data_IF_652711013360
#
_entry.id   IF_652711013360
#
_cell.length_a   1.000
_cell.length_b   1.000
_cell.length_c   1.000
_cell.angle_alpha   90.00
_cell.angle_beta   90.00
_cell.angle_gamma   90.00
#
_symmetry.space_group_name_H-M   'P 1'
#
loop_
_entity.id
_entity.type
_entity.pdbx_description
1 polymer ?
#
# COMPACT_ATOMS: atom_id res chain seq x y z
N UNK A 1 -7.02 1.76 15.26
CA UNK A 1 -7.33 0.72 14.17
C UNK A 1 -5.78 0.69 13.37
N UNK A 2 -5.85 0.32 12.40
CA UNK A 2 -4.80 0.55 11.35
C UNK A 2 -5.10 1.11 10.39
N UNK A 3 -4.07 2.20 9.79
CA UNK A 3 -4.43 3.29 8.76
C UNK A 3 -4.28 2.73 7.31
N UNK A 4 -3.21 1.55 7.14
CA UNK A 4 -3.26 0.70 5.87
C UNK A 4 -2.60 -0.79 6.39
N UNK A 5 -2.32 -1.99 5.75
CA UNK A 5 -2.17 -3.03 5.58
C UNK A 5 -1.29 -3.27 4.37
N UNK A 6 -0.10 -3.57 4.15
CA UNK A 6 0.93 -4.18 3.39
C UNK A 6 1.33 -5.01 3.08
N UNK A 7 1.36 -5.71 1.90
CA UNK A 7 1.74 -6.79 1.59
C UNK A 7 2.56 -6.92 -0.24
N UNK A 8 3.64 -7.45 -0.04
CA UNK A 8 4.31 -7.75 -0.81
C UNK A 8 5.04 -9.30 -1.32
N UNK A 9 4.63 -9.72 -2.03
CA UNK A 9 4.96 -10.72 -2.18
C UNK A 9 4.13 -11.80 -3.67
N UNK A 10 4.06 -13.45 -3.68
CA UNK A 10 3.37 -14.07 -3.67
C UNK A 10 2.27 -14.24 -4.22
N UNK A 11 1.19 -14.48 -4.88
CA UNK A 11 0.02 -14.63 -4.59
C UNK A 11 -1.01 -15.00 -6.03
N UNK A 12 -2.30 -14.84 -5.67
CA UNK A 12 -3.46 -15.28 -6.71
C UNK A 12 -4.01 -14.21 -6.55
N UNK A 13 -5.30 -14.81 -7.37
CA UNK A 13 -6.87 -13.85 -7.38
C UNK A 13 -7.86 -14.56 -6.14
N UNK A 14 -7.29 -15.47 -5.44
CA UNK A 14 -8.12 -15.87 -4.16
C UNK A 14 -7.23 -15.98 -3.11
N UNK A 15 -5.74 -15.37 -2.94
CA UNK A 15 -5.07 -15.75 -1.73
C UNK A 15 -3.70 -14.72 -1.66
N UNK A 16 -3.00 -14.90 -0.75
CA UNK A 16 -1.64 -14.33 -0.58
C UNK A 16 -0.73 -15.76 -0.32
N UNK A 17 0.04 -16.24 -1.00
CA UNK A 17 0.98 -16.95 -0.90
C UNK A 17 0.84 -18.22 -0.86
N UNK A 18 1.53 -19.16 -1.47
CA UNK A 18 1.29 -20.45 -1.66
C UNK A 18 0.60 -21.03 -0.11
N UNK A 19 1.58 -20.46 1.09
CA UNK A 19 1.08 -21.38 2.35
C UNK A 19 -0.36 -20.41 2.63
N UNK A 20 -1.23 -19.58 2.18
CA UNK A 20 -2.71 -19.32 1.90
C UNK A 20 -2.56 -18.57 3.72
N UNK A 21 -1.41 -17.41 3.82
CA UNK A 21 -1.79 -16.68 4.94
C UNK A 21 -2.83 -15.79 5.14
N UNK A 22 -3.35 -15.48 3.77
CA UNK A 22 -4.96 -14.39 3.68
C UNK A 22 -5.55 -15.52 2.13
N UNK A 23 -6.68 -16.18 2.88
CA UNK A 23 -7.35 -16.71 1.64
C UNK A 23 -9.10 -16.20 1.71
N UNK A 24 -9.64 -16.41 1.13
CA UNK A 24 -11.31 -15.61 1.19
C UNK A 24 -12.07 -16.43 1.96
N UNK A 25 -11.64 -17.33 2.89
CA UNK A 25 -12.61 -17.52 4.20
C UNK A 25 -12.19 -16.96 4.80
N UNK A 26 -10.82 -16.03 5.09
CA UNK A 26 -10.33 -15.20 6.08
C UNK A 26 -10.90 -13.92 5.71
N UNK A 27 -10.82 -13.80 4.44
CA UNK A 27 -11.74 -12.01 4.22
C UNK A 27 -13.06 -12.05 4.70
N UNK A 28 -13.98 -12.79 4.29
CA UNK A 28 -15.40 -13.01 4.34
C UNK A 28 -15.37 -12.83 5.96
N UNK A 29 -14.51 -13.83 6.92
CA UNK A 29 -14.29 -13.22 8.34
C UNK A 29 -14.43 -12.64 9.14
N UNK A 30 -13.49 -11.33 8.23
CA UNK A 30 -12.93 -9.89 8.40
C UNK A 30 -13.89 -9.43 9.50
N UNK A 31 -13.72 -8.82 10.38
CA UNK A 31 -14.85 -7.82 11.31
C UNK A 31 -13.85 -6.60 11.87
N UNK A 32 -13.79 -5.56 10.97
CA UNK A 32 -12.99 -4.25 11.09
C UNK A 32 -13.82 -2.78 11.47
N UNK A 33 -13.79 -2.50 12.72
CA UNK A 33 -14.68 -1.13 13.02
C UNK A 33 -14.47 -0.08 11.78
N UNK A 34 -13.17 0.03 12.34
CA UNK A 34 -12.13 1.27 10.84
C UNK A 34 -11.66 0.46 9.88
N UNK A 35 -11.93 0.79 8.74
CA UNK A 35 -11.63 -0.07 7.32
C UNK A 35 -10.16 0.38 6.95
N UNK A 36 -8.91 -0.40 7.17
CA UNK A 36 -7.54 0.29 6.68
C UNK A 36 -7.69 0.14 5.03
N UNK A 37 -7.12 1.16 4.35
CA UNK A 37 -6.30 0.93 3.35
C UNK A 37 -5.29 -0.84 3.27
N UNK A 38 -5.71 -1.35 1.94
CA UNK A 38 -5.10 -2.58 1.51
C UNK A 38 -3.88 -1.81 0.54
N UNK A 39 -2.56 -2.27 0.73
CA UNK A 39 -2.07 -2.40 -0.65
C UNK A 39 -1.24 -3.78 -0.63
N UNK A 40 -1.86 -4.37 -1.85
CA UNK A 40 -1.42 -5.90 -2.18
C UNK A 40 -0.90 -5.62 -3.67
N UNK A 41 0.28 -5.74 -3.33
CA UNK A 41 1.91 -6.17 -4.29
C UNK A 41 1.77 -7.23 -4.87
N UNK A 42 1.41 -8.01 -5.26
CA UNK A 42 1.12 -9.39 -5.39
C UNK A 42 -0.16 -10.03 -6.88
N UNK A 43 0.22 -10.91 -7.52
CA UNK A 43 -0.46 -11.45 -8.72
C UNK A 43 -2.04 -11.44 -8.71
N UNK A 44 -2.90 -10.90 -9.34
CA UNK A 44 -4.04 -11.21 -10.08
C UNK A 44 -5.44 -10.75 -9.00
N UNK A 45 -4.64 -9.93 -7.61
CA UNK A 45 -5.30 -10.18 -6.09
C UNK A 45 -7.04 -8.97 -6.16
N UNK A 46 -7.24 -8.57 -7.47
CA UNK A 46 -7.90 -7.92 -7.92
C UNK A 46 -8.54 -8.30 -9.47
N UNK A 47 -8.65 -9.09 -9.55
CA UNK A 47 -8.82 -9.41 -11.11
C UNK A 47 -10.29 -9.38 -11.56
N UNK A 48 -11.01 -8.15 -11.33
CA UNK A 48 -12.28 -8.43 -11.39
C UNK A 48 -13.03 -8.70 -12.60
N UNK A 49 -12.66 -8.74 -13.81
CA UNK A 49 -13.08 -9.18 -15.02
C UNK A 49 -13.01 -10.68 -14.91
N UNK A 50 -12.91 -11.59 -13.89
CA UNK A 50 -13.12 -13.28 -13.92
C UNK A 50 -14.63 -13.45 -13.76
N UNK A 51 -14.94 -14.98 -13.45
CA UNK A 51 -16.55 -14.96 -13.49
C UNK A 51 -16.94 -14.92 -12.16
N UNK A 52 -15.94 -15.34 -11.17
CA UNK A 52 -15.71 -15.35 -9.67
C UNK A 52 -14.87 -13.74 -8.91
N UNK A 53 -15.33 -13.88 -8.19
CA UNK A 53 -15.06 -12.26 -7.15
C UNK A 53 -13.49 -12.88 -6.92
N UNK A 54 -12.45 -11.93 -7.12
CA UNK A 54 -11.01 -12.10 -6.65
C UNK A 54 -11.08 -11.71 -4.89
N UNK A 55 -9.90 -11.55 -4.68
CA UNK A 55 -9.71 -11.56 -2.49
C UNK A 55 -9.79 -10.27 -2.76
N UNK A 56 -9.39 -8.99 -3.71
CA UNK A 56 -9.34 -7.65 -3.35
C UNK A 56 -11.13 -7.36 -3.62
N UNK A 57 -11.75 -7.97 -4.55
CA UNK A 57 -12.95 -7.57 -4.83
C UNK A 57 -14.19 -8.24 -3.36
N UNK A 58 -13.75 -9.05 -2.87
CA UNK A 58 -14.82 -9.59 -1.35
C UNK A 58 -13.94 -8.63 -0.80
N UNK A 59 -12.71 -8.10 -0.39
CA UNK A 59 -12.11 -7.08 0.48
C UNK A 59 -12.93 -5.71 0.83
N UNK A 60 -13.31 -5.22 -1.04
CA UNK A 60 -13.96 -4.14 -1.19
C UNK A 60 -15.00 -4.43 -0.65
N UNK A 61 -15.99 -5.38 -1.20
CA UNK A 61 -17.03 -5.19 -0.57
C UNK A 61 -17.69 -6.33 1.12
N UNK A 62 -16.71 -6.40 1.33
CA UNK A 62 -16.99 -6.68 2.67
C UNK A 62 -17.33 -5.56 3.67
N UNK A 63 -19.12 -5.71 4.20
CA UNK A 63 -19.77 -4.93 4.85
C UNK A 63 -19.74 -4.38 6.30
N UNK A 64 -18.85 -5.88 6.76
CA UNK A 64 -18.51 -5.82 7.96
C UNK A 64 -16.83 -5.27 8.63
N UNK A 65 -16.40 -5.18 7.22
CA UNK A 65 -14.65 -4.81 7.45
C UNK A 65 -13.81 -5.63 6.64
N UNK A 66 -13.78 -4.88 5.67
CA UNK A 66 -12.54 -5.22 4.72
C UNK A 66 -11.45 -3.74 4.87
N UNK A 67 -11.88 -3.21 3.32
CA UNK A 67 -11.01 -2.23 2.84
C UNK A 67 -11.58 -0.84 2.71
N UNK A 68 -11.35 0.27 3.08
CA UNK A 68 -11.82 1.31 2.58
C UNK A 68 -11.16 1.71 0.83
N UNK A 69 -10.45 1.07 0.89
CA UNK A 69 -9.78 0.84 -0.53
C UNK A 69 -8.80 0.39 -0.65
N UNK A 70 -8.42 0.06 -2.23
CA UNK A 70 -6.75 -1.17 -2.00
C UNK A 70 -6.39 -0.25 -3.02
N UNK A 71 -4.86 -0.47 -2.74
CA UNK A 71 -3.84 -0.15 -3.72
C UNK A 71 -3.25 -1.92 -4.47
N UNK A 72 -3.85 -2.63 -5.47
CA UNK A 72 -4.09 -3.74 -5.97
C UNK A 72 -3.55 -3.93 -7.58
N UNK A 73 -3.46 -5.39 -7.66
CA UNK A 73 -3.24 -5.70 -9.09
C UNK A 73 -4.05 -6.55 -9.80
N UNK A 74 -4.90 -6.82 -11.06
CA UNK A 74 -5.39 -7.00 -11.87
C UNK A 74 -4.60 -8.22 -12.58
N UNK A 75 -3.63 -8.16 -13.06
CA UNK A 75 -2.83 -9.16 -13.90
C UNK A 75 -1.41 -9.38 -13.30
N UNK A 76 -1.07 -10.54 -13.74
CA UNK A 76 0.50 -11.42 -12.86
C UNK A 76 1.58 -9.81 -12.88
N UNK A 77 1.98 -9.66 -12.05
CA UNK A 77 3.45 -8.77 -11.38
C UNK A 77 4.63 -9.36 -10.99
N UNK A 78 5.63 -8.81 -11.77
CA UNK A 78 6.76 -9.39 -11.11
C UNK A 78 7.60 -9.19 -10.36
N UNK A 79 7.89 -9.59 -9.26
CA UNK A 79 8.26 -9.28 -7.54
C UNK A 79 9.21 -7.90 -7.65
N UNK A 80 10.49 -7.81 -8.47
CA UNK A 80 11.50 -7.18 -8.26
C UNK A 80 11.04 -5.72 -8.90
N UNK A 81 9.61 -5.67 -9.61
CA UNK A 81 9.61 -4.13 -10.36
C UNK A 81 7.94 -4.21 -8.99
N UNK A 82 7.32 -4.77 -8.58
CA UNK A 82 6.35 -4.83 -7.51
C UNK A 82 6.93 -4.27 -5.88
N UNK A 83 8.39 -4.51 -6.04
CA UNK A 83 9.28 -3.90 -4.62
C UNK A 83 9.11 -2.86 -4.83
N UNK A 84 9.72 -1.91 -6.01
CA UNK A 84 9.81 -0.45 -6.49
C UNK A 84 8.37 0.07 -6.34
N UNK A 85 7.34 -0.33 -6.54
CA UNK A 85 6.02 0.43 -6.92
C UNK A 85 5.89 0.76 -5.31
N UNK A 86 5.58 -0.54 -5.19
CA UNK A 86 4.85 -0.77 -3.52
C UNK A 86 5.84 0.55 -2.32
N UNK A 87 7.37 0.52 -2.52
CA UNK A 87 8.12 1.55 -1.90
C UNK A 87 7.53 2.64 -2.75
N UNK A 88 7.29 3.19 -3.65
CA UNK A 88 6.90 4.69 -4.05
C UNK A 88 5.43 4.61 -3.52
N UNK A 89 4.49 3.90 -3.59
CA UNK A 89 3.39 4.23 -2.94
C UNK A 89 3.84 4.16 -1.00
N UNK A 90 4.76 3.29 -0.52
CA UNK A 90 4.56 3.88 0.70
C UNK A 90 5.24 5.19 0.93
N UNK A 91 6.55 5.59 -0.01
CA UNK A 91 7.16 6.75 0.63
C UNK A 91 6.12 8.15 0.43
N UNK A 92 4.82 7.73 -0.52
CA UNK A 92 3.74 8.74 -1.00
C UNK A 92 2.69 8.96 -0.52
N UNK A 93 2.36 8.01 0.20
CA UNK A 93 1.03 7.97 1.03
C UNK A 93 1.12 8.88 2.43
N UNK A 94 2.31 9.33 2.85
CA UNK A 94 2.39 10.41 3.56
C UNK A 94 2.72 11.98 3.27
N UNK A 95 2.94 11.66 1.96
CA UNK A 95 3.37 13.41 1.33
C UNK A 95 2.42 14.34 1.19
N UNK A 96 2.46 15.65 0.92
CA UNK A 96 1.50 16.66 1.00
C UNK A 96 1.67 17.33 -0.48
N UNK A 97 0.50 17.88 -0.75
CA UNK A 97 0.77 18.41 -2.30
C UNK A 97 1.10 19.88 -1.97
N UNK A 98 0.87 20.69 -3.00
CA UNK A 98 1.47 22.02 -2.43
C UNK A 98 0.56 23.47 -1.78
N UNK A 99 -0.43 22.92 -1.28
CA UNK A 99 -1.50 23.59 -0.68
C UNK A 99 -1.14 22.75 0.44
N UNK A 100 -0.67 21.99 0.86
CA UNK A 100 -0.26 21.15 2.11
C UNK A 100 -1.10 20.30 2.84
N UNK A 101 -2.12 20.03 1.86
CA UNK A 101 -3.06 18.76 2.04
C UNK A 101 -2.92 17.52 1.66
N UNK A 102 -2.84 16.22 2.63
CA UNK A 102 -2.30 15.08 2.52
C UNK A 102 -2.91 14.20 0.77
N UNK A 103 -2.17 13.85 0.60
CA UNK A 103 -2.63 13.27 -1.33
C UNK A 103 -4.30 12.79 -1.01
N UNK A 104 -4.66 12.82 -2.13
CA UNK A 104 -6.01 11.78 -2.19
C UNK A 104 -4.91 10.09 -2.78
N UNK A 105 -6.13 9.37 -2.80
CA UNK A 105 -5.34 8.08 -3.16
C UNK A 105 -4.98 8.04 -4.29
N UNK A 106 -5.80 8.16 -5.13
CA UNK A 106 -5.80 8.87 -7.06
C UNK A 106 -4.51 9.79 -6.75
N UNK A 107 -4.44 10.78 -5.78
CA UNK A 107 -2.91 11.19 -6.14
C UNK A 107 -1.41 10.06 -6.03
N UNK A 108 -2.10 9.73 -4.77
CA UNK A 108 -0.90 8.59 -4.58
C UNK A 108 -0.37 7.90 -5.61
N UNK A 109 -1.59 6.70 -6.16
CA UNK A 109 -1.15 5.90 -7.14
C UNK A 109 -0.41 6.78 -8.42
N UNK A 110 -1.14 7.66 -8.99
CA UNK A 110 -0.71 8.85 -10.03
C UNK A 110 0.81 9.24 -9.68
N UNK A 111 1.16 9.52 -9.05
CA UNK A 111 2.50 9.90 -8.59
C UNK A 111 3.73 8.83 -7.96
N UNK A 112 3.14 7.87 -7.58
CA UNK A 112 3.96 6.63 -7.75
C UNK A 112 3.95 5.82 -8.82
N UNK A 113 3.33 5.88 -9.74
CA UNK A 113 3.85 5.56 -10.75
C UNK A 113 4.61 6.32 -11.98
N UNK A 114 3.67 7.60 -11.75
CA UNK A 114 5.63 8.45 -12.11
C UNK A 114 7.07 7.99 -11.52
N UNK A 115 7.08 8.15 -9.89
CA UNK A 115 7.96 8.21 -9.77
C UNK A 115 8.61 6.66 -10.40
N UNK A 116 8.03 5.70 -10.41
CA UNK A 116 8.91 4.36 -11.22
C UNK A 116 9.12 4.65 -12.10
N UNK A 117 8.54 5.06 -13.27
CA UNK A 117 8.95 5.68 -14.85
C UNK A 117 10.03 6.42 -14.98
N UNK A 118 10.05 6.94 -13.72
CA UNK A 118 11.23 8.48 -13.79
C UNK A 118 12.68 7.41 -12.77
N UNK A 119 12.29 6.64 -12.48
CA UNK A 119 13.21 5.83 -11.43
C UNK A 119 14.73 5.60 -12.02
N UNK A 120 15.83 6.41 -11.81
CA UNK A 120 17.27 5.91 -11.95
C UNK A 120 17.98 4.61 -11.04
N UNK A 121 18.44 3.91 -11.44
CA UNK A 121 19.31 2.61 -11.17
C UNK A 121 20.57 3.19 -10.95
N UNK A 122 21.55 2.52 -10.47
CA UNK A 122 22.73 2.72 -9.67
C UNK A 122 23.97 2.82 -10.64
N UNK A 123 23.30 2.69 -12.60
CA UNK A 123 24.33 2.91 -13.55
C UNK A 123 23.55 4.31 -14.22
N UNK A 124 22.83 5.18 -13.94
CA UNK A 124 22.12 5.94 -14.39
C UNK A 124 20.94 5.81 -15.86
N UNK A 125 20.49 4.46 -15.67
CA UNK A 125 19.43 3.73 -16.35
C UNK A 125 18.18 4.37 -15.87
N UNK A 126 17.04 4.25 -16.90
CA UNK A 126 15.71 4.25 -16.25
C UNK A 126 15.16 3.16 -16.76
N UNK A 127 15.14 1.91 -15.94
CA UNK A 127 14.82 0.68 -16.12
C UNK A 127 13.33 0.21 -16.67
N UNK A 128 12.82 1.52 -15.80
CA UNK A 128 11.02 1.19 -15.76
C UNK A 128 10.33 1.98 -16.25
N UNK A 129 10.94 2.87 -17.25
CA UNK A 129 10.10 4.01 -17.99
C UNK A 129 9.39 3.68 -18.90
N UNK A 130 9.48 2.12 -19.87
CA UNK A 130 8.78 1.73 -20.61
C UNK A 130 8.17 0.56 -20.19
N UNK A 131 8.15 0.28 -19.02
CA UNK A 131 7.45 -1.06 -18.14
C UNK A 131 5.92 -0.80 -18.01
N UNK A 132 5.15 -1.92 -18.80
CA UNK A 132 3.76 -2.10 -18.18
C UNK A 132 3.73 -2.83 -17.07
N UNK A 133 4.54 -2.98 -16.26
CA UNK A 133 3.81 -3.53 -15.10
C UNK A 133 3.22 -2.82 -14.26
N UNK A 134 3.69 -1.46 -14.15
CA UNK A 134 2.55 -0.14 -13.37
C UNK A 134 1.48 -0.67 -13.76
N UNK A 135 1.50 -0.73 -14.81
CA UNK A 135 -0.53 -0.60 -15.51
C UNK A 135 -0.92 -1.42 -14.98
N UNK A 136 -0.76 -2.84 -14.62
CA UNK A 136 -1.34 -4.14 -14.05
C UNK A 136 -1.99 -3.56 -12.35
N UNK A 137 -1.36 -2.48 -11.86
CA UNK A 137 -1.64 -1.81 -10.42
C UNK A 137 -2.93 -0.89 -10.43
N UNK A 138 -3.87 -0.62 -9.90
CA UNK A 138 -4.91 -0.27 -9.90
C UNK A 138 -5.15 0.72 -8.41
N UNK A 139 -6.00 1.67 -8.39
CA UNK A 139 -6.63 1.81 -7.07
C UNK A 139 -8.31 1.15 -7.49
N UNK A 140 -8.83 0.35 -6.63
CA UNK A 140 -10.14 0.07 -6.07
C UNK A 140 -10.42 0.86 -4.99
N UNK A 141 -11.69 1.73 -5.46
CA UNK A 141 -11.87 2.68 -4.36
C UNK A 141 -12.31 4.04 -4.85
N UNK A 142 -12.30 4.67 -4.04
CA UNK A 142 -12.67 6.50 -4.55
C UNK A 142 -11.48 6.99 -4.78
N UNK A 143 -10.92 7.67 -5.95
CA UNK A 143 -9.52 8.11 -6.32
C UNK A 143 -9.77 10.00 -5.42
N UNK A 144 -10.86 10.11 -4.69
CA UNK A 144 -10.76 11.30 -4.07
C UNK A 144 -10.85 11.61 -2.63
N UNK A 145 -11.18 10.11 -1.94
CA UNK A 145 -10.39 9.43 -0.72
C UNK A 145 -9.12 10.35 -0.12
N UNK A 146 -9.41 10.78 0.90
CA UNK A 146 -8.02 10.85 1.65
C UNK A 146 -8.36 10.37 3.07
N UNK A 147 -7.07 9.63 3.07
CA UNK A 147 -7.12 9.07 4.83
C UNK A 147 -6.87 9.48 5.59
N UNK A 148 -7.80 8.71 7.10
CA UNK A 148 -7.71 9.65 8.44
C UNK A 148 -6.43 9.24 9.12
N UNK A 149 -5.43 10.11 8.87
CA UNK A 149 -4.12 10.59 9.48
C UNK A 149 -4.17 10.51 10.70
N UNK A 150 -3.52 11.06 11.56
CA UNK A 150 -3.13 10.85 12.85
C UNK A 150 -3.41 12.69 13.21
N UNK A 151 -3.89 13.80 13.53
CA UNK A 151 -3.80 14.52 13.95
C UNK A 151 -2.33 15.19 14.58
N UNK A 152 -2.17 14.49 16.04
CA UNK A 152 -1.02 14.37 16.77
C UNK A 152 -0.33 13.92 15.95
N UNK A 153 1.45 15.04 16.68
CA UNK A 153 2.73 14.94 16.19
C UNK A 153 2.93 13.61 17.60
N UNK A 154 3.54 12.70 17.88
CA UNK A 154 4.15 11.93 18.95
C UNK A 154 5.74 12.04 18.92
N UNK A 155 5.97 12.80 19.96
CA UNK A 155 7.70 13.06 20.60
C UNK A 155 7.72 12.31 21.39
N UNK A 156 8.97 11.97 21.29
CA UNK A 156 9.88 10.91 22.37
C UNK A 156 10.68 12.04 23.22
N UNK A 157 10.32 12.51 24.46
CA UNK A 157 11.16 13.56 24.97
C UNK A 157 11.78 12.77 25.99
N UNK A 158 11.69 11.81 26.12
CA UNK A 158 12.85 11.01 27.27
C UNK A 158 12.47 9.69 27.04
N UNK A 159 14.01 9.07 27.48
CA UNK A 159 14.32 7.42 26.95
C UNK A 159 14.65 7.28 28.72
N UNK A 160 13.63 6.41 29.40
CA UNK A 160 13.86 5.75 30.68
C UNK A 160 14.38 7.07 32.15
N UNK A 161 13.96 8.16 31.71
CA UNK A 161 13.12 9.60 32.66
C UNK A 161 14.06 10.79 32.24
N UNK A 162 15.34 10.03 31.60
CA UNK A 162 16.06 10.96 30.92
C UNK A 162 15.57 11.46 29.57
N UNK A 163 15.76 13.27 29.81
CA UNK A 163 15.37 14.09 28.70
C UNK A 163 16.06 13.31 27.27
N UNK A 164 15.81 13.32 25.85
CA UNK A 164 16.05 13.03 24.78
C UNK A 164 16.57 14.95 24.10
N UNK A 165 18.09 15.04 24.17
CA UNK A 165 18.09 16.04 23.49
C UNK A 165 19.14 16.13 22.02
N UNK A 166 19.36 16.39 20.76
CA UNK A 166 20.22 16.61 19.73
C UNK A 166 21.75 15.88 20.41
N UNK A 167 22.03 15.96 21.32
CA UNK A 167 23.50 15.54 21.43
C UNK A 167 23.63 14.45 22.44
N UNK A 168 22.43 13.57 22.49
CA UNK A 168 22.34 12.34 22.96
C UNK A 168 22.57 11.11 22.34
N UNK A 169 23.62 10.69 22.72
CA UNK A 169 24.16 9.20 22.00
C UNK A 169 22.94 8.39 22.04
N UNK A 170 22.53 7.36 21.38
CA UNK A 170 21.74 6.26 21.25
C UNK A 170 22.54 4.90 21.87
N UNK A 171 23.09 5.10 23.02
CA UNK A 171 23.37 3.74 24.25
C UNK A 171 22.23 2.42 23.34
N UNK A 172 23.15 1.88 22.51
CA UNK A 172 22.34 0.28 21.86
C UNK A 172 22.36 -0.53 23.21
N UNK A 173 20.91 -1.16 24.15
CA UNK A 173 20.67 -2.17 24.90
C UNK A 173 21.22 -3.42 23.97
#
# INVERSE_FOLDING_TARGET
GLLFINFCGHGSSTSWTAEKILEMSDIRKLYLKRLPLWITATCDFSRFDDKSNSGGEELFLNSKGGGIALFTTTRVVYMEKNAILNKMLIENIFERDADGSRYRLGDVMRVAKKAVAEYVNSDGVRPYERDLNKLNFILLGDPALRLAYPEYKMVITEINGDPIDETSDLQTL
#
